data_IF_106091104122
#
_entry.id   IF_106091104122
#
_cell.length_a   1.000
_cell.length_b   1.000
_cell.length_c   1.000
_cell.angle_alpha   90.00
_cell.angle_beta   90.00
_cell.angle_gamma   90.00
#
_symmetry.space_group_name_H-M   'P 1'
#
loop_
_entity.id
_entity.type
_entity.pdbx_description
1 polymer ?
#
# COMPACT_ATOMS: atom_id res chain seq x y z
N UNK A 1 26.86 -15.06 12.15
CA UNK A 1 25.69 -13.39 11.75
C UNK A 1 24.30 -14.20 11.68
N UNK A 2 23.82 -13.63 11.85
CA UNK A 2 21.82 -14.28 11.98
C UNK A 2 21.54 -13.30 10.84
N UNK A 3 20.47 -13.81 9.64
CA UNK A 3 19.97 -12.82 8.96
C UNK A 3 18.91 -12.08 9.31
N UNK A 4 18.73 -10.80 9.57
CA UNK A 4 17.42 -10.41 10.40
C UNK A 4 16.24 -10.91 9.40
N UNK A 5 15.73 -12.24 10.02
CA UNK A 5 14.21 -11.96 9.34
C UNK A 5 13.37 -10.64 8.85
N UNK A 6 13.67 -10.31 7.57
CA UNK A 6 12.41 -9.06 7.23
C UNK A 6 10.95 -9.41 7.82
N UNK A 7 11.18 -8.89 8.99
CA UNK A 7 9.42 -8.67 9.35
C UNK A 7 8.87 -7.41 8.72
N UNK A 8 8.66 -7.72 7.31
CA UNK A 8 7.89 -7.48 6.55
C UNK A 8 6.31 -6.82 6.94
N UNK A 9 6.21 -5.42 7.13
CA UNK A 9 4.84 -5.09 7.78
C UNK A 9 3.89 -5.61 6.99
N UNK A 10 2.89 -5.86 7.62
CA UNK A 10 1.56 -6.42 6.94
C UNK A 10 1.03 -5.89 5.99
N UNK A 11 1.85 -4.54 5.19
CA UNK A 11 1.31 -3.22 4.10
C UNK A 11 2.05 -3.95 2.60
N UNK A 12 3.54 -4.37 3.24
CA UNK A 12 4.55 -4.80 2.46
C UNK A 12 3.80 -6.61 1.80
N UNK A 13 3.44 -7.68 2.40
CA UNK A 13 3.13 -8.37 2.74
C UNK A 13 1.88 -8.56 1.47
N UNK A 14 0.43 -7.81 1.82
CA UNK A 14 -0.35 -6.94 1.20
C UNK A 14 0.02 -6.96 -0.58
N UNK A 15 1.03 -5.54 -0.40
CA UNK A 15 1.13 -5.36 -1.83
C UNK A 15 1.94 -6.49 -2.89
N UNK A 16 3.02 -7.47 -2.20
CA UNK A 16 3.35 -8.75 -2.94
C UNK A 16 2.34 -9.43 -3.24
N UNK A 17 1.12 -9.95 -2.03
CA UNK A 17 0.41 -10.69 -2.70
C UNK A 17 -0.84 -10.28 -3.39
N UNK A 18 -0.94 -9.22 -3.76
CA UNK A 18 -1.61 -8.59 -5.26
C UNK A 18 -0.97 -7.97 -6.31
N UNK A 19 0.56 -8.54 -6.01
CA UNK A 19 1.42 -8.11 -7.19
C UNK A 19 1.50 -6.53 -7.57
N UNK A 20 1.24 -6.00 -7.34
CA UNK A 20 1.39 -4.53 -7.06
C UNK A 20 2.66 -3.59 -7.18
N UNK A 21 3.33 -3.27 -8.41
CA UNK A 21 3.89 -2.48 -8.32
C UNK A 21 4.53 -1.11 -7.16
N UNK A 22 4.89 -0.39 -6.57
CA UNK A 22 5.45 0.19 -5.80
C UNK A 22 4.99 1.79 -6.92
N UNK A 23 5.51 1.78 -7.88
CA UNK A 23 5.55 3.32 -8.44
C UNK A 23 4.09 3.15 -9.22
N UNK A 24 3.08 1.89 -9.69
CA UNK A 24 1.87 1.84 -9.59
C UNK A 24 1.15 2.22 -8.41
N UNK A 25 0.82 2.27 -7.18
CA UNK A 25 0.71 2.77 -6.12
C UNK A 25 0.95 3.58 -5.97
N UNK A 26 1.89 4.19 -6.35
CA UNK A 26 2.52 5.94 -5.82
C UNK A 26 1.53 6.89 -6.60
N UNK A 27 1.52 6.22 -8.17
CA UNK A 27 0.36 6.67 -9.24
C UNK A 27 -0.96 7.10 -9.20
N UNK A 28 -1.29 6.20 -8.13
CA UNK A 28 -2.90 5.76 -7.91
C UNK A 28 -2.98 6.46 -6.35
N UNK A 29 -2.65 6.30 -5.74
CA UNK A 29 -2.93 6.52 -4.03
C UNK A 29 -2.45 7.91 -3.98
N UNK A 30 -1.40 8.63 -4.95
CA UNK A 30 -0.62 9.87 -4.68
C UNK A 30 0.26 10.22 -3.96
N UNK A 31 1.02 9.27 -3.24
CA UNK A 31 1.87 8.96 -1.83
C UNK A 31 3.13 8.53 -2.97
N UNK A 32 4.14 9.49 -2.36
CA UNK A 32 5.74 8.87 -3.01
C UNK A 32 6.06 7.75 -2.77
N UNK A 33 7.01 6.80 -3.55
CA UNK A 33 7.39 5.32 -3.01
C UNK A 33 8.13 5.28 -2.11
N UNK A 34 8.98 6.76 -1.98
CA UNK A 34 9.89 6.59 -0.60
C UNK A 34 9.14 6.44 0.52
N UNK A 35 8.04 7.33 0.31
CA UNK A 35 7.19 7.62 1.59
C UNK A 35 6.40 5.77 1.63
N UNK A 36 6.12 5.12 0.80
CA UNK A 36 5.44 3.88 0.75
C UNK A 36 6.32 3.11 1.18
N UNK A 37 7.78 2.81 0.93
CA UNK A 37 8.91 1.85 0.84
C UNK A 37 8.76 2.50 3.04
N UNK A 38 9.09 3.56 3.06
CA UNK A 38 8.85 3.98 4.33
C UNK A 38 7.96 3.34 5.78
N UNK A 39 6.68 3.36 4.53
CA UNK A 39 5.93 2.51 6.08
C UNK A 39 5.91 1.33 5.75
N UNK A 40 6.48 0.87 4.74
CA UNK A 40 6.46 -0.75 3.93
C UNK A 40 7.56 -1.64 5.24
N UNK A 41 8.52 -1.06 5.55
CA UNK A 41 9.49 -1.42 6.53
C UNK A 41 9.15 -0.33 7.85
N UNK A 42 8.26 0.00 8.39
CA UNK A 42 8.35 0.56 9.48
C UNK A 42 9.30 1.44 9.78
N UNK A 43 9.88 2.26 9.12
CA UNK A 43 10.65 3.67 9.05
C UNK A 43 9.95 4.77 9.22
N UNK A 44 9.80 4.63 10.53
CA UNK A 44 9.41 6.31 11.42
C UNK A 44 10.22 7.52 11.27
N UNK A 45 11.35 7.60 11.50
CA UNK A 45 11.93 8.42 10.54
C UNK A 45 11.62 9.40 9.89
N UNK A 46 11.81 8.74 9.06
CA UNK A 46 11.42 9.50 7.59
C UNK A 46 10.07 10.45 7.74
N UNK A 47 9.61 10.67 8.15
CA UNK A 47 8.00 11.14 8.66
C UNK A 47 8.53 12.23 9.75
N UNK A 48 7.68 13.82 9.38
CA UNK A 48 7.91 14.40 10.38
C UNK A 48 7.21 14.41 11.68
N UNK A 49 6.23 13.54 11.58
CA UNK A 49 5.45 13.46 12.58
C UNK A 49 4.99 11.65 12.61
N UNK A 50 4.93 11.28 13.95
CA UNK A 50 4.28 9.84 14.13
C UNK A 50 2.67 9.94 13.72
N UNK A 51 1.83 11.64 13.84
CA UNK A 51 0.65 11.08 12.42
C UNK A 51 0.57 10.98 11.34
N UNK A 52 1.48 11.78 10.75
CA UNK A 52 1.63 11.64 9.57
C UNK A 52 2.06 10.52 9.05
N UNK A 53 2.95 9.50 9.82
CA UNK A 53 2.91 8.24 9.13
C UNK A 53 2.21 7.42 9.63
N UNK A 54 1.17 7.52 10.63
CA UNK A 54 -0.14 6.68 10.93
C UNK A 54 -1.21 7.10 10.03
N UNK A 55 -1.42 8.58 9.25
CA UNK A 55 -2.49 8.69 8.29
C UNK A 55 -1.64 7.98 7.11
N UNK A 56 -0.87 8.21 6.30
CA UNK A 56 -0.07 7.55 5.56
C UNK A 56 -0.26 6.33 5.25
N UNK A 57 0.03 5.40 6.59
CA UNK A 57 -0.38 4.20 7.07
C UNK A 57 -1.77 3.28 6.63
N UNK A 58 -2.59 4.01 7.14
CA UNK A 58 -4.41 4.33 7.03
C UNK A 58 -4.24 4.34 5.41
N UNK A 59 -3.92 5.20 5.00
CA UNK A 59 -5.09 5.68 3.84
C UNK A 59 -4.11 4.58 2.41
N UNK A 60 -2.64 4.26 3.05
CA UNK A 60 -2.14 3.00 2.34
C UNK A 60 -2.95 1.85 2.52
N UNK A 61 -3.08 1.57 3.61
CA UNK A 61 -4.31 0.11 3.99
C UNK A 61 -5.48 0.27 2.77
N UNK A 62 -6.25 1.33 3.16
CA UNK A 62 -7.56 0.96 2.49
C UNK A 62 -7.57 1.29 1.04
N UNK A 63 -6.08 1.63 0.41
CA UNK A 63 -6.26 1.81 -0.85
C UNK A 63 -5.89 -0.01 -1.37
N UNK A 64 -4.77 -0.35 -0.91
CA UNK A 64 -4.35 -1.87 -0.99
C UNK A 64 -5.76 -3.07 -0.51
N UNK A 65 -7.12 -2.29 0.38
CA UNK A 65 -8.02 -2.81 0.79
C UNK A 65 -9.23 -2.96 -0.75
N UNK A 66 -9.41 -1.73 -1.23
CA UNK A 66 -9.52 -1.25 -2.30
C UNK A 66 -9.35 -2.31 -3.51
N UNK A 67 -8.88 -1.97 -3.59
CA UNK A 67 -7.90 -2.83 -4.71
C UNK A 67 -7.50 -4.67 -5.03
N UNK A 68 -7.85 -4.82 -3.45
CA UNK A 68 -8.19 -6.22 -3.67
C UNK A 68 -9.33 -6.23 -3.85
N UNK A 69 -10.79 -5.68 -3.21
CA UNK A 69 -11.98 -5.58 -4.01
C UNK A 69 -11.75 -5.54 -5.39
N UNK A 70 -11.20 -4.79 -6.09
CA UNK A 70 -11.67 -4.76 -7.53
C UNK A 70 -10.69 -6.01 -7.57
N UNK A 71 -9.49 -6.68 -7.87
CA UNK A 71 -9.45 -7.52 -8.42
C UNK A 71 -10.12 -8.81 -8.16
N UNK A 72 -10.59 -8.82 -6.73
CA UNK A 72 -11.93 -9.95 -6.53
C UNK A 72 -13.08 -10.24 -7.05
N UNK A 73 -13.70 -9.12 -7.66
CA UNK A 73 -15.05 -8.91 -7.88
C UNK A 73 -14.79 -8.61 -9.87
N UNK A 74 -13.25 -8.51 -10.56
CA UNK A 74 -13.33 -8.66 -11.56
C UNK A 74 -13.61 -6.95 -11.77
N UNK A 75 -13.55 -6.11 -11.30
CA UNK A 75 -14.65 -4.69 -11.49
C UNK A 75 -14.20 -3.99 -12.75
N UNK A 76 -12.44 -4.45 -13.17
CA UNK A 76 -11.96 -3.58 -14.16
C UNK A 76 -12.69 -3.79 -15.18
N UNK A 77 -13.29 -5.22 -15.68
CA UNK A 77 -14.50 -5.11 -16.64
C UNK A 77 -15.64 -4.86 -17.24
N UNK A 78 -16.08 -3.93 -15.97
CA UNK A 78 -17.63 -3.43 -15.82
C UNK A 78 -17.34 -1.90 -15.55
N UNK A 79 -17.96 -1.61 -16.63
CA UNK A 79 -17.59 0.02 -16.94
C UNK A 79 -18.63 0.78 -15.44
N UNK A 80 -17.40 1.88 -15.63
CA UNK A 80 -17.68 2.91 -14.42
C UNK A 80 -18.83 3.22 -13.89
N UNK A 81 -20.04 3.09 -15.45
CA UNK A 81 -21.10 3.58 -14.63
C UNK A 81 -22.25 2.66 -14.50
N UNK A 82 -22.07 1.26 -14.44
CA UNK A 82 -22.44 0.13 -13.92
C UNK A 82 -22.08 -0.22 -12.14
N UNK A 83 -20.99 0.60 -11.80
CA UNK A 83 -20.80 -0.24 -10.81
C UNK A 83 -21.52 0.81 -9.67
N UNK A 84 -23.00 0.35 -9.19
CA UNK A 84 -24.19 0.68 -8.11
C UNK A 84 -23.98 0.14 -7.44
#
# INVERSE_FOLDING_TARGET
>A
MKPKFSSGSSLKKIRVSQKLERRTVAEKCGISEHLITAVEDENQKIFTSILVYKMTARKLEAFYKDEAVKQTRQLDSIPLFLRV
#
